data_IF_473279950069
#
_entry.id   IF_473279950069
#
_cell.length_a   1.000
_cell.length_b   1.000
_cell.length_c   1.000
_cell.angle_alpha   90.00
_cell.angle_beta   90.00
_cell.angle_gamma   90.00
#
_symmetry.space_group_name_H-M   'P 1'
#
loop_
_entity.id
_entity.type
_entity.pdbx_description
1 polymer ?
#
# COMPACT_ATOMS: atom_id res chain seq x y z
N UNK A 1 -13.80 -42.60 1.75
CA UNK A 1 -12.36 -41.25 0.99
C UNK A 1 -12.98 -39.99 1.36
N UNK A 2 -11.85 -39.48 2.42
CA UNK A 2 -12.66 -37.95 3.24
C UNK A 2 -11.97 -36.69 2.32
N UNK A 3 -13.04 -36.23 1.61
CA UNK A 3 -12.53 -35.01 0.61
C UNK A 3 -12.02 -33.77 1.69
N UNK A 4 -10.46 -33.75 2.14
CA UNK A 4 -10.61 -32.99 3.21
C UNK A 4 -10.56 -31.07 2.23
N UNK A 5 -11.79 -30.70 3.05
CA UNK A 5 -12.05 -29.41 2.59
C UNK A 5 -10.96 -28.18 2.57
N UNK A 6 -10.39 -27.87 1.28
CA UNK A 6 -9.08 -26.78 1.73
C UNK A 6 -9.52 -25.24 1.83
N UNK A 7 -10.10 -25.09 3.11
CA UNK A 7 -10.50 -23.93 3.91
C UNK A 7 -9.31 -23.37 4.34
N UNK A 8 -8.43 -24.49 4.82
CA UNK A 8 -7.41 -23.65 5.99
C UNK A 8 -6.10 -23.67 5.07
N UNK A 9 -6.28 -22.87 4.16
CA UNK A 9 -4.78 -22.49 3.28
C UNK A 9 -4.37 -21.20 4.79
N UNK A 10 -3.36 -21.06 4.96
CA UNK A 10 -2.47 -20.03 5.48
C UNK A 10 -2.01 -19.15 5.01
N UNK A 11 -2.50 -18.37 4.30
CA UNK A 11 -2.14 -17.51 3.14
C UNK A 11 -0.88 -16.46 4.58
N UNK A 12 0.14 -16.35 4.19
CA UNK A 12 0.95 -15.40 4.87
C UNK A 12 0.40 -13.69 4.69
N UNK A 13 0.93 -13.25 5.56
CA UNK A 13 0.53 -12.05 6.61
C UNK A 13 0.67 -10.62 5.48
N UNK A 14 1.35 -11.27 4.29
CA UNK A 14 1.66 -10.11 3.17
C UNK A 14 0.55 -10.03 2.22
N UNK A 15 -0.11 -11.56 2.15
CA UNK A 15 -1.39 -11.11 1.13
C UNK A 15 -2.92 -11.05 1.73
N UNK A 16 -2.73 -11.58 2.74
CA UNK A 16 -3.79 -10.62 4.00
C UNK A 16 -4.13 -9.67 4.39
N UNK A 17 -3.33 -8.92 4.13
CA UNK A 17 -3.14 -7.57 4.32
C UNK A 17 -2.35 -6.88 3.12
N UNK A 18 -3.06 -6.72 1.36
CA UNK A 18 -2.02 -5.88 0.83
C UNK A 18 -1.73 -4.34 1.70
N UNK A 19 -0.82 -3.85 1.27
CA UNK A 19 -0.07 -2.34 1.44
C UNK A 19 -1.19 -1.70 0.62
N UNK A 20 -1.12 -0.86 1.63
CA UNK A 20 -2.10 0.48 0.80
C UNK A 20 -1.66 2.02 0.08
N UNK A 21 -2.34 2.04 -0.54
CA UNK A 21 -1.86 3.59 -0.86
C UNK A 21 -2.20 4.98 -0.09
N UNK A 22 -1.08 5.28 0.62
CA UNK A 22 -1.29 6.33 1.68
C UNK A 22 -2.11 7.62 1.62
N UNK A 23 -2.05 7.71 0.15
CA UNK A 23 -3.50 8.93 -0.63
C UNK A 23 -4.44 8.69 -0.20
N UNK A 24 -5.10 6.94 -1.35
CA UNK A 24 -6.31 6.53 -1.71
C UNK A 24 -6.78 5.74 -0.51
N UNK A 25 -5.84 4.91 -0.10
CA UNK A 25 -6.40 3.63 0.35
C UNK A 25 -6.36 2.20 -0.10
N UNK A 26 -6.52 2.51 -1.27
CA UNK A 26 -6.51 1.47 -2.56
C UNK A 26 -5.52 0.86 -2.11
N UNK A 27 -5.19 -0.99 -2.28
CA UNK A 27 -4.53 -1.78 -2.25
C UNK A 27 -3.48 -1.63 -3.29
N UNK A 28 -2.06 -1.70 -3.07
CA UNK A 28 -1.28 -1.12 -3.78
C UNK A 28 -0.83 -2.74 -4.87
N UNK A 29 -0.57 -2.23 -6.01
CA UNK A 29 -0.33 -2.95 -7.27
C UNK A 29 1.03 -3.47 -7.35
N UNK A 30 1.39 -4.56 -7.36
CA UNK A 30 3.02 -5.09 -7.73
C UNK A 30 4.24 -4.06 -8.27
N UNK A 31 3.58 -3.27 -8.74
CA UNK A 31 4.58 -2.09 -8.92
C UNK A 31 4.16 -0.75 -8.61
N UNK A 32 4.49 -0.22 -7.67
CA UNK A 32 3.59 1.09 -6.75
C UNK A 32 4.37 2.39 -6.51
N UNK A 33 4.61 3.27 -6.76
CA UNK A 33 5.78 4.59 -6.53
C UNK A 33 5.79 4.65 -5.16
N UNK A 34 6.95 4.57 -5.02
CA UNK A 34 7.38 5.20 -3.23
C UNK A 34 8.20 6.47 -3.06
N UNK A 35 7.44 7.40 -2.26
CA UNK A 35 8.36 8.56 -2.12
C UNK A 35 8.91 8.51 -0.86
N UNK A 36 9.98 8.57 -0.64
CA UNK A 36 10.59 9.37 0.36
C UNK A 36 10.96 11.01 0.96
N UNK A 37 10.20 11.23 1.97
CA UNK A 37 10.44 12.74 2.90
C UNK A 37 11.12 12.44 3.85
N UNK A 38 11.93 12.90 3.98
CA UNK A 38 12.91 13.06 4.88
C UNK A 38 12.85 13.97 6.20
N UNK A 39 11.76 15.04 5.19
CA UNK A 39 11.87 15.89 6.28
C UNK A 39 10.29 15.45 7.32
N UNK A 40 9.49 14.37 7.15
CA UNK A 40 8.51 13.75 7.49
C UNK A 40 9.07 12.94 8.96
N UNK A 41 8.65 12.25 9.94
CA UNK A 41 8.34 11.51 11.33
C UNK A 41 8.46 9.75 10.15
N UNK A 42 7.05 9.97 9.60
CA UNK A 42 6.99 9.00 8.29
C UNK A 42 7.78 9.14 6.91
N UNK A 43 9.12 8.69 6.56
CA UNK A 43 10.16 9.41 5.72
C UNK A 43 9.77 7.99 4.35
N UNK A 44 9.16 7.24 4.68
CA UNK A 44 8.46 6.27 3.17
C UNK A 44 7.10 6.28 3.65
N UNK A 45 6.50 6.67 2.08
CA UNK A 45 5.27 6.63 1.25
C UNK A 45 4.97 5.80 0.30
N UNK A 46 3.72 5.15 0.25
CA UNK A 46 3.42 4.62 -0.46
C UNK A 46 2.39 4.41 -1.50
N UNK A 47 2.15 4.77 -2.96
CA UNK A 47 1.22 5.19 -3.97
C UNK A 47 1.24 4.65 -4.61
N UNK A 48 -0.56 4.39 -5.33
CA UNK A 48 -0.72 3.10 -6.18
C UNK A 48 -0.68 3.79 -7.61
N UNK A 49 -0.28 5.47 -7.78
CA UNK A 49 -0.20 5.73 -8.97
C UNK A 49 0.82 7.16 -9.23
N UNK A 50 1.61 7.51 -9.94
CA UNK A 50 2.15 8.81 -9.76
C UNK A 50 1.11 9.82 -9.66
N UNK A 51 -0.12 10.05 -9.52
CA UNK A 51 -1.38 10.84 -9.80
C UNK A 51 -1.43 11.26 -8.20
N UNK A 52 -1.65 10.09 -7.66
CA UNK A 52 -2.02 10.03 -5.74
C UNK A 52 -1.03 10.54 -5.55
N UNK A 53 0.89 10.28 -6.17
CA UNK A 53 1.98 10.61 -4.84
C UNK A 53 1.66 12.15 -5.33
N UNK A 54 1.39 12.94 -6.22
CA UNK A 54 1.48 14.30 -6.76
C UNK A 54 0.32 14.70 -5.81
N UNK A 55 -0.45 14.76 -6.29
CA UNK A 55 -1.74 15.38 -5.10
C UNK A 55 -1.73 15.10 -3.68
N UNK A 56 -0.64 14.05 -2.86
CA UNK A 56 -0.16 13.77 -1.88
C UNK A 56 0.60 14.68 -1.39
N UNK A 57 2.13 15.30 -2.76
CA UNK A 57 2.75 16.02 -2.39
C UNK A 57 2.45 17.63 -2.26
N UNK A 58 1.18 17.96 -2.82
CA UNK A 58 0.33 19.07 -3.20
C UNK A 58 -0.22 19.87 -1.77
N UNK A 59 -1.17 18.41 -1.29
CA UNK A 59 -1.32 18.76 -0.07
C UNK A 59 0.04 18.59 0.48
N UNK A 60 0.52 17.97 0.79
CA UNK A 60 1.68 18.24 2.40
C UNK A 60 2.36 19.95 1.81
N UNK A 61 2.87 20.31 0.61
CA UNK A 61 3.19 22.00 0.58
C UNK A 61 2.08 22.62 0.91
N UNK A 62 1.12 22.69 0.86
CA UNK A 62 -0.34 23.40 1.54
C UNK A 62 -0.48 23.16 2.80
N UNK A 63 0.02 22.30 3.45
CA UNK A 63 0.33 21.93 5.27
C UNK A 63 1.14 23.25 5.53
#
# INVERSE_FOLDING_TARGET
>A
MEVSNFTDIILPKSIKQPEKCDYCGKPLPKRHVVHKNISQENSEHKFCSRLCKEKWCHEQALK
#
